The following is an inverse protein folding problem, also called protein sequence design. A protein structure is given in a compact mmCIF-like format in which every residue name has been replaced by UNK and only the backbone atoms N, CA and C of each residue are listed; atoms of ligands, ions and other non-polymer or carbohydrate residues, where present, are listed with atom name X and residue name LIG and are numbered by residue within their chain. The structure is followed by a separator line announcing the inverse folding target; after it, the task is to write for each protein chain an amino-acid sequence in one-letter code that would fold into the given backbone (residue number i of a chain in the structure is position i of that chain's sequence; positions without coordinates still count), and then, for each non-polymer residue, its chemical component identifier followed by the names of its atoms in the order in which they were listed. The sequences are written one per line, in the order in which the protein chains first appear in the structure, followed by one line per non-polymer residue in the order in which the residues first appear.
data_IF_470346312650
#
_entry.id   IF_470346312650
#
_cell.length_a   1.000
_cell.length_b   1.000
_cell.length_c   1.000
_cell.angle_alpha   90.00
_cell.angle_beta   90.00
_cell.angle_gamma   90.00
#
_symmetry.space_group_name_H-M   'P 1'
#
loop_
_entity.id
_entity.type
_entity.pdbx_description
1 polymer ?
#
# COMPACT_ATOMS: atom_id res chain seq x y z
N UNK A 1 -3.96 1.23 33.89
CA UNK A 1 -3.07 2.71 33.08
C UNK A 1 -2.53 1.94 31.80
N UNK A 2 -1.14 1.08 31.55
CA UNK A 2 -0.92 1.05 30.32
C UNK A 2 -1.82 0.46 29.26
N UNK A 3 -2.52 -0.51 29.46
CA UNK A 3 -3.83 -0.95 28.55
C UNK A 3 -4.28 0.08 27.98
N UNK A 4 -4.62 0.87 28.76
CA UNK A 4 -5.44 2.54 27.80
C UNK A 4 -4.78 3.37 27.85
N UNK A 5 -3.77 3.47 27.64
CA UNK A 5 -2.53 4.24 27.14
C UNK A 5 -2.04 3.44 25.60
N UNK A 6 -1.90 2.25 25.98
CA UNK A 6 -1.83 1.35 24.49
C UNK A 6 -3.28 1.37 23.60
N UNK A 7 -4.31 1.48 23.93
CA UNK A 7 -5.22 1.38 23.39
C UNK A 7 -5.46 2.89 22.89
N UNK A 8 -5.06 3.95 23.67
CA UNK A 8 -5.07 5.28 23.56
C UNK A 8 -4.35 5.28 22.19
N UNK A 9 -2.72 4.87 22.40
CA UNK A 9 -1.79 4.85 21.27
C UNK A 9 -2.52 4.21 20.10
N UNK A 10 -2.85 3.36 20.08
CA UNK A 10 -3.27 2.32 18.91
C UNK A 10 -4.39 3.32 18.31
N UNK A 11 -5.23 4.15 19.45
CA UNK A 11 -5.96 4.48 18.19
C UNK A 11 -5.93 5.93 17.77
N UNK A 12 -4.85 6.86 18.17
CA UNK A 12 -4.18 7.69 18.09
C UNK A 12 -3.37 7.66 16.82
N UNK A 13 -2.84 6.35 16.60
CA UNK A 13 -2.47 6.28 15.40
C UNK A 13 -2.96 5.72 14.44
N UNK A 14 -4.40 4.88 14.38
CA UNK A 14 -5.42 5.06 13.70
C UNK A 14 -5.90 6.22 13.32
N UNK A 15 -6.22 7.16 13.82
CA UNK A 15 -6.65 8.43 13.80
C UNK A 15 -5.53 8.92 12.87
N UNK A 16 -4.51 8.65 12.75
CA UNK A 16 -3.60 9.43 11.98
C UNK A 16 -3.25 8.35 10.15
N UNK A 17 -4.42 7.54 10.31
CA UNK A 17 -4.20 6.57 9.53
C UNK A 17 -5.66 6.57 8.59
N UNK A 18 -5.30 7.42 7.24
CA UNK A 18 -5.87 7.20 6.00
C UNK A 18 -5.44 6.09 5.03
N UNK A 19 -5.11 4.96 5.78
CA UNK A 19 -3.62 3.87 4.61
C UNK A 19 -4.88 3.61 3.76
N UNK A 20 -4.69 3.00 2.63
CA UNK A 20 -4.85 2.13 1.67
C UNK A 20 -5.30 0.45 2.06
N UNK A 21 -4.97 -0.04 0.71
CA UNK A 21 -4.72 -1.12 0.79
C UNK A 21 -3.51 -1.59 1.51
N UNK A 22 -3.85 -2.92 2.48
CA UNK A 22 -2.44 -3.19 3.30
C UNK A 22 -1.32 -4.01 2.46
N UNK A 23 -0.01 -3.54 3.02
CA UNK A 23 0.95 -4.00 1.97
C UNK A 23 1.14 -5.08 1.81
N UNK A 24 0.51 -5.92 2.21
CA UNK A 24 0.34 -7.51 2.02
C UNK A 24 -0.83 -7.47 0.84
N UNK A 25 -1.72 -6.60 0.63
CA UNK A 25 -2.73 -6.63 -0.55
C UNK A 25 -1.71 -6.25 -1.77
N UNK A 26 -0.92 -5.22 -1.39
CA UNK A 26 -0.56 -4.70 -2.23
C UNK A 26 0.47 -4.97 -3.31
N UNK A 27 1.04 -6.60 -2.46
CA UNK A 27 2.04 -7.26 -2.59
C UNK A 27 1.59 -8.77 -3.44
N UNK A 28 0.42 -9.15 -3.01
CA UNK A 28 -0.80 -9.72 -3.86
C UNK A 28 -0.75 -9.32 -5.42
N UNK A 29 -1.22 -7.84 -5.46
CA UNK A 29 -1.66 -7.53 -6.38
C UNK A 29 -0.37 -7.30 -7.32
N UNK A 30 1.17 -6.60 -6.68
CA UNK A 30 2.19 -6.86 -7.66
C UNK A 30 2.39 -8.36 -7.94
N UNK A 31 2.25 -9.39 -7.49
CA UNK A 31 2.44 -10.59 -7.57
C UNK A 31 2.15 -11.32 -8.69
N UNK A 32 0.65 -10.66 -8.79
CA UNK A 32 -0.80 -11.66 -9.65
C UNK A 32 -0.32 -10.97 -10.86
N UNK A 33 -0.13 -9.04 -11.14
CA UNK A 33 0.50 -8.95 -12.28
C UNK A 33 2.04 -9.50 -12.74
N UNK A 34 2.93 -9.67 -11.76
CA UNK A 34 4.07 -10.34 -12.22
C UNK A 34 4.16 -11.50 -13.34
N UNK A 35 3.01 -12.72 -12.37
CA UNK A 35 2.92 -14.03 -12.75
C UNK A 35 2.53 -13.92 -14.25
N UNK A 36 1.60 -12.86 -14.65
CA UNK A 36 0.94 -12.38 -15.99
C UNK A 36 1.55 -11.65 -16.83
N UNK A 37 2.74 -10.76 -16.09
CA UNK A 37 3.50 -9.76 -17.13
C UNK A 37 3.47 -9.77 -18.14
N UNK A 38 3.61 -11.13 -19.27
CA UNK A 38 4.03 -11.37 -20.38
C UNK A 38 3.13 -11.38 -21.35
N UNK A 39 1.79 -11.15 -20.53
CA UNK A 39 0.56 -11.41 -21.56
C UNK A 39 -0.43 -9.75 -20.89
N UNK A 40 -0.14 -8.86 -20.03
CA UNK A 40 -0.44 -7.95 -19.47
C UNK A 40 0.00 -6.63 -19.95
N UNK A 41 1.35 -7.00 -20.08
CA UNK A 41 1.96 -5.47 -20.37
C UNK A 41 2.94 -5.85 -21.73
N UNK A 42 3.16 -4.80 -22.00
CA UNK A 42 4.35 -4.69 -22.84
C UNK A 42 5.85 -5.02 -22.90
N UNK A 43 6.00 -5.86 -23.93
CA UNK A 43 7.62 -6.67 -23.87
C UNK A 43 8.04 -6.01 -22.81
N UNK A 44 8.60 -4.76 -23.15
CA UNK A 44 9.73 -3.84 -22.41
C UNK A 44 9.39 -4.06 -20.84
N UNK A 45 8.18 -3.20 -20.39
CA UNK A 45 7.90 -3.06 -19.07
C UNK A 45 8.17 -4.94 -18.75
N UNK A 46 7.21 -5.81 -19.15
CA UNK A 46 7.45 -7.23 -18.88
C UNK A 46 9.14 -7.72 -18.73
N UNK A 47 10.21 -7.73 -19.80
CA UNK A 47 11.74 -7.40 -19.32
C UNK A 47 12.34 -6.73 -18.71
N UNK A 48 11.91 -5.38 -17.92
CA UNK A 48 12.74 -4.44 -17.11
C UNK A 48 11.76 -5.60 -16.15
N UNK A 49 10.32 -5.74 -15.23
CA UNK A 49 10.51 -6.56 -14.36
C UNK A 49 11.06 -7.99 -14.22
N UNK A 50 11.36 -8.65 -15.33
CA UNK A 50 12.07 -9.49 -15.00
C UNK A 50 13.36 -9.65 -14.03
N UNK A 51 13.88 -8.50 -14.45
CA UNK A 51 15.33 -8.25 -14.59
C UNK A 51 15.48 -7.48 -12.73
N UNK A 52 14.63 -6.90 -12.52
CA UNK A 52 14.07 -6.05 -11.33
C UNK A 52 12.75 -6.40 -10.45
N UNK A 53 11.85 -7.52 -10.62
CA UNK A 53 11.27 -8.15 -9.46
C UNK A 53 11.16 -7.41 -8.18
N UNK A 54 12.43 -7.55 -7.50
CA UNK A 54 12.29 -7.20 -6.21
C UNK A 54 11.93 -5.50 -5.70
N UNK A 55 12.54 -4.20 -7.17
CA UNK A 55 12.70 -2.68 -6.98
C UNK A 55 11.05 -2.78 -6.86
N UNK A 56 10.20 -3.55 -8.29
CA UNK A 56 9.07 -3.42 -8.20
C UNK A 56 8.18 -3.67 -7.67
N UNK A 57 8.29 -4.85 -6.60
CA UNK A 57 7.78 -5.13 -5.02
C UNK A 57 7.63 -4.34 -4.58
N UNK A 58 8.78 -4.00 -4.32
CA UNK A 58 9.13 -2.46 -2.93
C UNK A 58 8.43 -1.43 -3.26
N UNK A 59 8.01 -1.14 -4.88
CA UNK A 59 7.52 0.02 -5.13
C UNK A 59 6.21 0.00 -5.07
N UNK A 60 5.31 -0.68 -5.04
CA UNK A 60 4.45 -1.24 -4.17
C UNK A 60 3.70 -1.17 -3.20
N UNK A 61 4.84 -1.32 -1.83
CA UNK A 61 4.66 -0.68 -0.90
C UNK A 61 5.35 0.40 0.09
N UNK A 62 6.26 1.14 -0.77
CA UNK A 62 6.86 2.10 -0.95
C UNK A 62 6.10 3.63 -0.37
N UNK A 63 5.52 3.34 -0.52
CA UNK A 63 4.08 4.94 -0.66
C UNK A 63 3.73 4.38 1.07
N UNK A 64 3.46 3.28 1.36
CA UNK A 64 2.79 2.88 2.55
C UNK A 64 4.19 3.53 3.97
N UNK A 65 5.03 2.67 3.11
CA UNK A 65 6.11 2.88 4.05
C UNK A 65 6.99 3.78 4.64
N UNK A 66 6.86 4.95 3.63
CA UNK A 66 7.63 6.50 3.35
C UNK A 66 6.74 7.09 3.91
N UNK A 67 4.94 7.07 3.80
CA UNK A 67 4.43 8.26 4.42
C UNK A 67 3.94 8.33 6.13
N UNK A 68 4.59 7.33 6.61
CA UNK A 68 4.84 6.79 7.86
C UNK A 68 5.90 7.72 8.60
N UNK A 69 6.94 8.29 7.88
CA UNK A 69 8.09 9.09 8.09
C UNK A 69 7.80 10.31 8.34
N UNK A 70 6.74 10.90 8.75
CA UNK A 70 6.61 12.29 8.79
C UNK A 70 5.55 12.80 9.46
N UNK A 71 4.99 13.17 11.13
CA UNK A 71 4.73 14.23 12.11
C UNK A 71 4.81 15.55 11.12
N UNK A 72 4.12 16.18 10.12
CA UNK A 72 3.84 17.89 9.88
C UNK A 72 3.43 17.94 8.07
N UNK A 73 2.89 16.78 7.59
CA UNK A 73 2.49 17.24 6.25
C UNK A 73 1.47 16.69 5.84
N UNK A 74 0.86 16.97 4.91
CA UNK A 74 -0.84 16.23 4.16
C UNK A 74 -0.45 15.44 3.28
N UNK A 75 -1.45 14.30 3.99
CA UNK A 75 -1.61 12.91 3.51
C UNK A 75 -1.32 12.78 2.03
N UNK A 76 -1.78 13.87 1.22
CA UNK A 76 -1.88 14.04 -0.01
C UNK A 76 -0.39 13.59 -0.86
N UNK A 77 0.80 14.04 -0.47
CA UNK A 77 1.95 13.90 -1.39
C UNK A 77 3.09 12.51 -1.66
N UNK A 78 2.65 11.46 -0.88
CA UNK A 78 2.89 10.42 -1.35
C UNK A 78 1.93 9.89 -2.41
N UNK A 79 0.81 10.08 -1.58
CA UNK A 79 -0.33 9.24 -2.69
C UNK A 79 -1.13 10.90 -3.86
N UNK A 80 -0.09 10.79 -4.71
CA UNK A 80 -0.54 12.10 -5.97
C UNK A 80 -0.05 11.06 -6.98
N UNK A 81 -0.89 11.04 -8.44
CA UNK A 81 -0.23 10.80 -9.65
C UNK A 81 0.82 11.52 -9.96
N UNK A 82 1.21 12.31 -9.72
CA UNK A 82 2.62 13.40 -10.05
C UNK A 82 3.63 12.90 -9.98
N UNK A 83 3.56 12.03 -7.94
CA UNK A 83 4.92 11.63 -8.03
C UNK A 83 5.66 10.08 -8.70
N UNK A 84 4.86 9.79 -9.55
CA UNK A 84 5.10 8.92 -10.48
C UNK A 84 6.36 9.52 -11.63
N UNK A 85 5.44 10.56 -11.70
CA UNK A 85 6.14 10.81 -13.07
C UNK A 85 7.33 11.71 -13.04
N UNK A 86 7.41 12.36 -11.76
CA UNK A 86 8.61 13.11 -11.02
C UNK A 86 9.93 12.03 -10.53
N UNK A 87 9.48 10.74 -10.30
CA UNK A 87 10.35 9.45 -9.60
C UNK A 87 10.58 8.90 -11.47
N UNK A 88 9.99 9.24 -12.63
CA UNK A 88 10.08 8.55 -13.72
C UNK A 88 11.52 9.31 -14.73
N UNK A 89 11.47 10.83 -14.29
CA UNK A 89 12.36 11.78 -14.51
C UNK A 89 13.50 11.67 -13.64
N UNK A 90 13.41 11.21 -12.25
CA UNK A 90 15.06 11.46 -11.57
C UNK A 90 15.15 9.77 -12.00
N UNK A 91 14.95 8.98 -12.34
CA UNK A 91 15.20 7.37 -12.43
C UNK A 91 16.67 7.18 -13.55
N UNK A 92 17.24 6.57 -12.73
CA UNK A 92 19.10 6.22 -13.37
C UNK A 92 19.23 5.20 -13.47
N UNK A 93 18.69 4.27 -13.09
CA UNK A 93 18.90 2.98 -13.78
C UNK A 93 17.66 1.76 -13.25
N UNK A 94 17.62 0.95 -14.13
CA UNK A 94 16.13 -0.12 -14.46
C UNK A 94 15.81 -0.66 -13.17
N UNK A 95 16.44 -0.78 -11.86
CA UNK A 95 15.52 -1.18 -10.58
C UNK A 95 15.16 0.21 -10.09
N UNK A 96 15.14 1.61 -10.18
CA UNK A 96 14.78 2.97 -10.34
C UNK A 96 13.40 2.94 -11.15
N UNK A 97 13.20 3.00 -12.53
CA UNK A 97 12.08 2.56 -13.45
C UNK A 97 11.10 1.66 -12.88
N UNK A 98 11.66 0.43 -12.76
CA UNK A 98 10.88 -0.56 -12.09
C UNK A 98 10.23 -0.50 -10.84
N UNK A 99 10.95 0.20 -9.77
CA UNK A 99 10.31 0.77 -8.73
C UNK A 99 9.11 1.85 -8.83
N UNK A 100 9.37 2.44 -9.92
CA UNK A 100 8.44 3.82 -10.48
C UNK A 100 7.12 3.46 -10.84
N UNK A 101 7.10 1.95 -11.35
CA UNK A 101 6.17 1.02 -11.59
C UNK A 101 5.47 0.61 -10.87
N UNK A 102 6.30 0.05 -9.86
CA UNK A 102 5.66 -0.22 -8.56
C UNK A 102 4.79 0.68 -7.62
N UNK A 103 5.23 1.90 -7.86
CA UNK A 103 4.85 2.74 -7.06
C UNK A 103 3.30 3.39 -7.82
N UNK A 104 3.60 3.26 -9.40
CA UNK A 104 2.16 3.35 -9.90
C UNK A 104 1.34 2.32 -9.85
N UNK A 105 1.46 1.06 -9.79
CA UNK A 105 0.71 -0.05 -9.03
C UNK A 105 0.00 0.50 -7.97
N UNK A 106 1.00 0.78 -7.04
CA UNK A 106 0.04 0.60 -5.30
C UNK A 106 -0.87 2.01 -5.64
N UNK A 107 -0.53 3.11 -6.89
CA UNK A 107 -1.59 4.23 -6.50
C UNK A 107 -2.92 3.43 -7.84
N UNK A 108 -2.44 2.75 -8.21
CA UNK A 108 -3.91 2.80 -9.30
C UNK A 108 -4.63 1.47 -8.45
N UNK A 109 -4.07 0.49 -7.42
CA UNK A 109 -4.42 -0.47 -6.79
C UNK A 109 -5.40 0.76 -5.48
N UNK A 110 -5.08 1.82 -4.85
CA UNK A 110 -5.68 2.76 -4.00
C UNK A 110 -6.68 3.02 -4.65
N UNK A 111 -6.57 3.27 -6.20
CA UNK A 111 -8.02 4.01 -6.16
C UNK A 111 -9.26 3.07 -6.46
N UNK A 112 -8.91 1.62 -6.65
CA UNK A 112 -10.24 0.95 -5.79
C UNK A 112 -10.50 0.73 -4.70
N UNK A 113 -9.31 0.84 -3.84
CA UNK A 113 -9.18 0.57 -2.17
C UNK A 113 -10.52 2.14 -1.55
N UNK A 114 -9.77 3.19 -2.17
CA UNK A 114 -10.64 4.36 -1.80
C UNK A 114 -11.57 4.47 -2.20
N UNK A 115 -11.73 4.43 -3.43
CA UNK A 115 -13.40 4.66 -4.16
C UNK A 115 -14.22 3.72 -4.02
N UNK A 116 -14.14 2.51 -3.63
CA UNK A 116 -15.38 1.48 -3.55
C UNK A 116 -15.01 0.66 -2.73
N UNK A 117 -13.86 0.17 -2.17
CA UNK A 117 -13.96 -0.96 -1.13
C UNK A 117 -14.00 -0.07 0.09
N UNK A 118 -13.81 0.96 0.65
CA UNK A 118 -13.46 1.15 2.01
C UNK A 118 -14.81 2.18 1.83
N UNK A 119 -15.92 2.88 0.68
CA UNK A 119 -16.66 3.49 0.82
C UNK A 119 -17.85 2.25 1.18
N UNK A 120 -17.89 1.72 0.92
CA UNK A 120 -19.04 0.61 0.51
C UNK A 120 -18.80 -0.55 1.87
N UNK A 121 -17.90 -0.28 2.39
CA UNK A 121 -18.03 -1.02 3.63
C UNK A 121 -17.80 0.18 5.28
N UNK A 122 -17.86 1.15 4.60
CA UNK A 122 -18.19 2.08 5.87
C UNK A 122 -19.65 2.52 5.77
N UNK A 123 -20.18 2.62 4.67
CA UNK A 123 -21.63 2.73 3.68
C UNK A 123 -22.54 1.85 4.52
N UNK A 124 -22.54 0.29 4.85
CA UNK A 124 -22.70 -0.71 5.40
C UNK A 124 -22.84 -1.12 6.47
N UNK A 125 -21.78 -0.60 7.34
CA UNK A 125 -21.71 -0.98 8.32
C UNK A 125 -21.24 -0.43 9.24
N UNK A 126 -21.88 1.45 8.97
CA UNK A 126 -21.86 2.11 9.74
C UNK A 126 -21.06 2.45 10.62
N UNK A 127 -19.23 1.93 10.31
CA UNK A 127 -18.25 2.32 10.92
C UNK A 127 -17.54 3.13 10.59
N UNK A 128 -17.80 4.60 10.78
CA UNK A 128 -18.16 5.64 10.09
C UNK A 128 -16.54 6.53 10.62
N UNK A 129 -15.86 6.89 10.08
CA UNK A 129 -14.31 7.76 10.58
C UNK A 129 -12.96 7.06 10.06
N UNK A 130 -11.90 7.44 10.51
CA UNK A 130 -10.48 7.08 9.89
C UNK A 130 -10.31 5.76 10.58
N UNK A 131 -10.89 5.59 12.13
CA UNK A 131 -10.85 4.01 12.09
C UNK A 131 -11.49 2.69 11.47
N UNK A 132 -12.09 3.38 10.90
CA UNK A 132 -13.06 2.34 10.00
C UNK A 132 -12.27 2.17 8.47
N UNK A 133 -11.75 3.22 7.92
CA UNK A 133 -10.61 2.99 6.90
C UNK A 133 -9.65 1.76 7.62
N UNK A 134 -8.49 1.65 8.08
CA UNK A 134 -7.64 1.02 8.35
C UNK A 134 -8.30 -0.22 8.69
N UNK A 135 -9.31 -0.53 9.43
CA UNK A 135 -10.16 -1.75 9.69
C UNK A 135 -10.20 -2.88 8.43
N UNK A 136 -10.89 -2.11 8.05
CA UNK A 136 -11.66 -2.92 6.62
C UNK A 136 -10.46 -2.97 5.90
N UNK A 137 -9.40 -2.75 5.51
CA UNK A 137 -8.13 -2.76 4.80
C UNK A 137 -7.34 -3.84 5.76
N UNK A 138 -6.95 -3.95 6.90
CA UNK A 138 -6.44 -4.98 7.79
C UNK A 138 -7.25 -6.04 7.73
N UNK A 139 -8.43 -5.78 7.90
CA UNK A 139 -9.56 -7.07 7.14
C UNK A 139 -9.68 -7.68 6.14
N UNK A 140 -8.94 -7.05 5.01
CA UNK A 140 -9.00 -7.53 3.57
C UNK A 140 -7.64 -8.48 4.12
N UNK A 141 -6.30 -7.63 4.48
CA UNK A 141 -4.92 -8.35 4.28
C UNK A 141 -4.86 -9.68 5.40
N UNK A 142 -5.98 -10.17 6.50
CA UNK A 142 -6.07 -11.56 6.43
C UNK A 142 -6.14 -12.58 5.90
N UNK A 143 -6.66 -12.29 4.30
CA UNK A 143 -7.45 -13.34 3.30
C UNK A 143 -5.50 -13.52 2.64
N UNK A 144 -4.47 -12.56 3.04
CA UNK A 144 -3.14 -12.55 1.71
C UNK A 144 -2.95 -13.77 3.14
N UNK A 145 -2.43 -14.53 2.20
CA UNK A 145 -1.00 -16.30 2.78
C UNK A 145 0.00 -15.52 3.26
N UNK A 146 0.59 -16.28 4.18
CA UNK A 146 2.03 -15.93 4.87
C UNK A 146 3.07 -15.27 4.30
N UNK A 147 2.92 -16.39 3.25
CA UNK A 147 4.49 -16.00 2.66
C UNK A 147 4.13 -14.45 1.82
N UNK A 148 3.04 -14.25 1.56
CA UNK A 148 3.57 -12.92 1.17
C UNK A 148 4.09 -11.74 1.87
N UNK A 149 3.80 -12.06 3.70
CA UNK A 149 3.91 -11.36 4.73
C UNK A 149 5.53 -11.53 4.37
N UNK A 150 6.31 -12.74 4.72
CA UNK A 150 7.70 -13.27 4.11
C UNK A 150 8.37 -11.94 3.57
N UNK A 151 7.56 -12.38 2.34
CA UNK A 151 8.06 -11.08 1.20
C UNK A 151 8.56 -9.57 1.63
N UNK A 152 7.59 -9.29 2.40
CA UNK A 152 7.20 -7.59 2.98
C UNK A 152 8.46 -7.49 3.68
N UNK A 153 8.33 -8.60 4.58
CA UNK A 153 9.42 -8.64 5.28
C UNK A 153 10.95 -8.26 4.63
N UNK A 154 11.44 -9.88 4.17
CA UNK A 154 12.63 -9.65 3.17
C UNK A 154 12.60 -8.52 2.14
N UNK A 155 12.02 -7.91 1.53
CA UNK A 155 11.93 -6.73 0.92
C UNK A 155 12.22 -5.31 1.84
N UNK A 156 11.66 -5.11 3.15
CA UNK A 156 11.83 -3.91 3.74
C UNK A 156 13.13 -4.34 4.46
N UNK A 157 14.29 -5.27 4.75
CA UNK A 157 15.12 -5.67 5.00
C UNK A 157 15.97 -5.57 4.15
N UNK A 158 16.04 -5.70 3.12
CA UNK A 158 16.97 -5.48 2.07
C UNK A 158 17.31 -4.19 1.87
N UNK A 159 19.29 -4.20 2.24
CA UNK A 159 19.60 -3.13 2.53
C UNK A 159 19.99 -2.66 1.04
N UNK A 160 19.80 -3.51 -0.09
CA UNK A 160 20.08 -3.76 -1.61
C UNK A 160 18.66 -2.53 -2.08
N UNK A 161 17.83 -2.54 -1.18
CA UNK A 161 16.31 -1.24 -1.44
C UNK A 161 16.38 -0.14 -1.20
N UNK A 162 17.04 -0.06 -0.05
CA UNK A 162 17.36 1.03 0.76
C UNK A 162 17.57 2.32 -0.37
N UNK A 163 18.12 2.22 -1.61
CA UNK A 163 19.13 3.30 -2.12
C UNK A 163 17.84 3.43 -3.14
N UNK A 164 16.61 3.23 -2.99
CA UNK A 164 14.94 3.68 -4.15
C UNK A 164 14.69 4.18 -3.03
N UNK A 165 14.77 4.58 -1.86
CA UNK A 165 13.79 5.31 -0.48
C UNK A 165 14.26 6.70 -1.39
N UNK A 166 16.00 7.10 -1.95
CA UNK A 166 16.08 8.46 -2.18
C UNK A 166 15.20 8.45 -3.36
N UNK A 167 14.97 8.01 -4.59
CA UNK A 167 13.94 8.40 -5.51
C UNK A 167 12.48 8.83 -4.40
N UNK A 168 11.78 8.21 -3.60
CA UNK A 168 10.64 8.70 -3.18
C UNK A 168 11.26 9.87 -2.57
N UNK A 169 12.45 9.92 -1.58
CA UNK A 169 12.56 11.75 -0.79
C UNK A 169 13.00 12.48 -1.45
N UNK A 170 13.40 12.52 -3.04
CA UNK A 170 13.90 13.43 -4.05
C UNK A 170 12.36 13.59 -5.11
N UNK A 171 10.96 13.33 -4.46
CA UNK A 171 9.77 13.66 -5.10
C UNK A 171 9.27 13.99 -4.20
N UNK A 172 9.47 14.05 -2.97
CA UNK A 172 8.21 14.17 -1.41
C UNK A 172 9.57 15.67 -1.20
N UNK A 173 8.88 16.44 -0.36
CA UNK A 173 8.97 18.15 0.25
C UNK A 173 9.69 17.49 1.45
N UNK A 174 10.75 18.15 1.51
CA UNK A 174 12.10 17.98 2.83
C UNK A 174 11.25 18.26 3.78
N UNK A 175 10.21 19.00 3.92
CA UNK A 175 9.24 19.66 5.33
C UNK A 175 8.64 18.21 6.03
N UNK A 176 7.98 17.27 4.98
CA UNK A 176 7.76 16.15 5.42
C UNK A 176 8.79 14.94 6.15
N UNK A 177 9.96 14.77 6.47
CA UNK A 177 10.41 14.21 6.26
C UNK A 177 11.84 14.21 7.46
N UNK A 178 10.93 14.79 8.97
CA UNK A 178 12.04 14.41 10.02
C UNK A 178 12.40 13.20 10.91
N UNK A 179 13.53 12.82 11.19
CA UNK A 179 14.39 11.44 11.17
C UNK A 179 14.64 11.20 12.67
N UNK A 180 14.04 10.22 12.88
CA UNK A 180 14.04 9.81 14.27
C UNK A 180 13.02 8.60 14.65
N UNK A 181 12.02 9.81 15.15
CA UNK A 181 10.64 9.44 16.69
C UNK A 181 9.90 8.21 15.33
N UNK A 182 9.71 8.35 13.92
CA UNK A 182 8.69 7.95 13.39
C UNK A 182 9.46 6.51 12.83
N UNK A 183 10.46 6.27 12.62
CA UNK A 183 11.24 4.66 12.46
C UNK A 183 10.73 3.46 13.44
N UNK A 184 10.81 4.33 15.13
CA UNK A 184 10.36 3.57 15.45
C UNK A 184 8.79 3.08 15.89
N UNK A 185 7.81 3.93 15.54
CA UNK A 185 6.60 3.96 15.60
C UNK A 185 5.99 3.20 14.68
N UNK A 186 6.59 2.69 13.43
CA UNK A 186 6.36 2.70 12.00
C UNK A 186 6.74 1.40 12.15
N UNK A 187 7.99 0.87 12.88
CA UNK A 187 8.47 0.01 13.05
C UNK A 187 7.64 -1.44 13.80
N UNK A 188 6.95 -0.40 15.51
CA UNK A 188 6.16 -1.47 15.82
C UNK A 188 4.93 -1.43 15.84
N UNK A 189 4.34 -0.36 14.44
CA UNK A 189 3.22 -0.81 14.91
C UNK A 189 2.93 -1.65 12.74
N UNK A 190 4.35 -1.78 11.96
CA UNK A 190 4.30 -2.75 11.00
C UNK A 190 4.63 -4.03 11.65
N UNK A 191 5.41 -4.16 12.71
CA UNK A 191 6.00 -5.20 13.25
C UNK A 191 4.49 -5.77 14.71
N UNK A 192 3.85 -5.30 14.41
CA UNK A 192 2.19 -5.22 15.08
C UNK A 192 1.54 -5.87 13.81
N UNK A 193 1.24 -5.33 12.94
CA UNK A 193 0.58 -5.61 11.90
C UNK A 193 1.20 -7.65 11.45
N UNK A 194 2.25 -7.68 11.01
CA UNK A 194 3.39 -8.52 10.66
C UNK A 194 3.08 -9.37 11.82
N UNK A 195 3.50 -9.12 12.59
CA UNK A 195 3.01 -10.28 14.55
C UNK A 195 1.78 -11.29 14.02
N UNK A 196 2.28 -12.33 13.95
CA UNK A 196 1.07 -13.77 14.15
C UNK A 196 0.50 -13.25 15.31
N UNK A 197 0.78 -12.56 16.44
CA UNK A 197 0.37 -12.85 17.55
C UNK A 197 -0.80 -11.68 17.63
N UNK A 198 -0.48 -10.13 16.99
CA UNK A 198 -1.93 -9.55 16.66
C UNK A 198 -2.67 -9.89 15.36
N UNK A 199 -1.95 -10.57 14.14
CA UNK A 199 -3.12 -11.05 13.65
C UNK A 199 -4.11 -11.93 13.73
N UNK A 200 -3.47 -13.07 15.05
CA UNK A 200 -4.55 -13.95 15.73
C UNK A 200 -5.47 -12.70 16.78
N UNK A 201 -4.82 -11.98 16.98
CA UNK A 201 -5.59 -10.84 18.32
C UNK A 201 -6.74 -10.03 17.30
N UNK A 202 -6.18 -9.35 16.01
CA UNK A 202 -7.80 -9.09 15.45
C UNK A 202 -8.88 -9.75 14.85
N UNK A 203 -8.27 -11.29 14.37
CA UNK A 203 -8.97 -12.66 14.22
C UNK A 203 -9.96 -12.71 15.66
N UNK A 204 -9.90 -12.88 16.76
CA UNK A 204 -10.56 -13.17 18.05
C UNK A 204 -10.86 -11.96 18.47
N UNK A 205 -10.76 -10.34 18.03
CA UNK A 205 -11.67 -9.54 18.58
C UNK A 205 -12.69 -9.38 17.41
N UNK A 206 -12.74 -10.66 16.91
CA UNK A 206 -14.05 -10.47 15.95
C UNK A 206 -14.97 -11.64 16.39
N UNK A 207 -16.04 -10.96 17.18
CA UNK A 207 -17.17 -11.40 16.94
C UNK A 207 -18.48 -10.41 17.55
N UNK A 208 -19.15 -9.73 15.92
CA UNK A 208 -20.21 -9.08 16.09
C UNK A 208 -20.49 -9.49 14.71
N UNK A 209 -21.90 -10.32 14.86
CA UNK A 209 -22.29 -11.12 14.26
C UNK A 209 -22.73 -10.79 12.71
N UNK A 210 -22.87 -9.74 12.02
CA UNK A 210 -23.12 -9.44 10.65
C UNK A 210 -21.72 -8.84 9.68
N UNK A 211 -20.83 -8.50 10.47
CA UNK A 211 -19.28 -7.99 10.08
C UNK A 211 -18.95 -8.80 8.86
N UNK A 212 -19.38 -10.12 7.91
CA UNK A 212 -18.79 -11.33 7.31
C UNK A 212 -18.17 -10.53 5.93
N UNK A 213 -16.89 -9.82 6.07
CA UNK A 213 -16.22 -9.44 4.78
C UNK A 213 -15.89 -11.14 4.37
N UNK A 214 -16.74 -11.84 3.48
CA UNK A 214 -16.36 -12.80 2.54
C UNK A 214 -15.05 -12.81 1.49
N UNK A 215 -14.39 -14.05 1.48
CA UNK A 215 -13.20 -14.11 0.76
C UNK A 215 -13.87 -13.61 -0.84
N UNK A 216 -15.21 -14.10 -1.47
CA UNK A 216 -15.36 -14.19 -2.92
C UNK A 216 -15.93 -12.62 -2.54
N UNK A 217 -16.51 -12.05 -2.12
CA UNK A 217 -16.54 -10.64 -2.16
C UNK A 217 -15.73 -9.68 -1.87
N UNK A 218 -14.80 -9.73 -1.19
CA UNK A 218 -13.40 -9.02 -1.54
C UNK A 218 -12.23 -9.44 -2.55
N UNK A 219 -12.61 -10.35 -3.41
CA UNK A 219 -12.14 -11.06 -4.56
C UNK A 219 -12.73 -10.34 -5.75
N UNK A 220 -13.98 -9.25 -5.67
CA UNK A 220 -14.64 -8.69 -6.69
C UNK A 220 -13.28 -7.27 -6.53
N UNK A 221 -13.39 -6.67 -5.34
CA UNK A 221 -12.27 -5.65 -5.14
C UNK A 221 -10.73 -5.55 -5.50
N UNK A 222 -10.27 -7.14 -5.33
CA UNK A 222 -8.75 -7.21 -5.53
C UNK A 222 -9.00 -7.78 -7.05
N UNK A 223 -9.90 -8.23 -7.71
CA UNK A 223 -9.60 -8.27 -9.73
C UNK A 223 -9.75 -6.87 -9.59
N UNK A 224 -10.57 -5.58 -9.61
CA UNK A 224 -10.74 -4.53 -9.61
C UNK A 224 -9.32 -3.92 -9.80
N UNK A 225 -8.63 -4.09 -8.21
CA UNK A 225 -7.71 -3.23 -8.24
C UNK A 225 -6.21 -4.11 -9.27
N UNK A 226 -6.00 -5.34 -9.33
CA UNK A 226 -5.38 -5.88 -10.84
C UNK A 226 -5.68 -5.08 -11.86
N UNK A 227 -6.52 -5.49 -12.34
CA UNK A 227 -7.55 -4.63 -13.55
C UNK A 227 -7.33 -3.21 -13.55
N UNK A 228 -7.09 -2.50 -12.57
CA UNK A 228 -6.75 -1.09 -12.79
C UNK A 228 -5.43 -0.67 -12.39
N UNK A 229 -4.07 -1.69 -11.97
CA UNK A 229 -2.99 -1.51 -12.22
C UNK A 229 -2.48 -1.73 -13.78
N UNK A 230 -3.04 -3.22 -14.44
CA UNK A 230 -3.20 -3.67 -15.61
C UNK A 230 -3.22 -2.13 -16.88
N UNK A 231 -4.18 -1.06 -16.56
CA UNK A 231 -4.41 0.03 -17.01
C UNK A 231 -3.78 0.87 -17.14
N UNK A 232 -3.20 0.77 -15.90
CA UNK A 232 -2.34 2.04 -15.35
C UNK A 232 -0.86 1.67 -16.32
N UNK A 233 -0.29 0.26 -15.97
CA UNK A 233 0.89 0.10 -16.64
C UNK A 233 0.91 -0.25 -18.16
N UNK A 234 -0.53 -0.22 -18.60
CA UNK A 234 -0.63 -0.23 -20.58
C UNK A 234 -0.62 1.29 -20.79
N UNK A 235 0.27 1.33 -22.11
CA UNK A 235 0.37 2.60 -22.85
C UNK A 235 -0.86 3.34 -22.78
N UNK A 236 -0.76 5.18 -22.53
CA UNK A 236 -1.69 5.83 -22.43
C UNK A 236 -3.04 5.53 -21.41
N UNK A 237 -2.73 4.41 -20.35
CA UNK A 237 -3.37 3.63 -19.64
C UNK A 237 -3.64 5.03 -17.79
N UNK A 238 -2.65 5.64 -17.66
CA UNK A 238 -2.45 6.29 -17.03
C UNK A 238 -3.24 8.01 -16.78
N UNK A 239 -3.15 7.84 -18.27
CA UNK A 239 -4.12 9.21 -18.60
C UNK A 239 -5.64 9.16 -18.54
N UNK A 240 -5.89 7.88 -18.31
CA UNK A 240 -7.07 7.50 -18.41
C UNK A 240 -7.42 7.21 -16.79
N UNK A 241 -6.44 7.70 -16.13
CA UNK A 241 -7.19 7.05 -14.33
C UNK A 241 -6.28 8.59 -13.84
N UNK A 242 -6.12 9.42 -14.01
CA UNK A 242 -5.25 10.59 -13.52
C UNK A 242 -6.12 11.43 -12.97
N UNK A 243 -7.86 11.39 -13.17
CA UNK A 243 -8.96 12.36 -12.98
C UNK A 243 -9.25 11.61 -11.55
N UNK A 244 -9.33 10.32 -11.32
CA UNK A 244 -9.32 9.67 -10.33
C UNK A 244 -8.79 9.76 -9.34
N UNK A 245 -9.09 9.82 -7.84
CA UNK A 245 -8.18 10.52 -6.82
C UNK A 245 -8.14 8.86 -6.18
N UNK A 246 -6.35 9.01 -5.95
CA UNK A 246 -6.10 7.85 -4.99
C UNK A 246 -5.87 8.02 -3.74
N UNK A 247 -6.85 8.87 -2.97
CA UNK A 247 -6.88 8.85 -1.55
C UNK A 247 -8.70 8.69 -1.28
N UNK A 248 -9.60 8.85 -1.83
CA UNK A 248 -11.02 8.77 -1.90
C UNK A 248 -11.60 9.80 -1.59
N UNK A 249 -11.36 11.13 -1.91
CA UNK A 249 -11.80 12.49 -1.18
C UNK A 249 -12.47 13.07 -2.40
#
# INVERSE_FOLDING_TARGET
MAAALLAALALACATALCASWGPANHLEFATRIYRHRRTALTRETAQLLDSNRRAFFYGNIAADIINFKGYGGHYNHCHRWTIVDEMRALAKSDAERAFALGYLAHLAADTIAHNHFVPYHLARYQRAGQLGHLYWEMSADRFVAEDRWDIVYEIKCDRRMARLDELVHATVPRAVLSKGTNKFLFNHVLLVSEGRRWRRGLESLHPLVELRLSKRFLELFQRAAVARIELALSPRGLSKLIHVDTNGK
#
